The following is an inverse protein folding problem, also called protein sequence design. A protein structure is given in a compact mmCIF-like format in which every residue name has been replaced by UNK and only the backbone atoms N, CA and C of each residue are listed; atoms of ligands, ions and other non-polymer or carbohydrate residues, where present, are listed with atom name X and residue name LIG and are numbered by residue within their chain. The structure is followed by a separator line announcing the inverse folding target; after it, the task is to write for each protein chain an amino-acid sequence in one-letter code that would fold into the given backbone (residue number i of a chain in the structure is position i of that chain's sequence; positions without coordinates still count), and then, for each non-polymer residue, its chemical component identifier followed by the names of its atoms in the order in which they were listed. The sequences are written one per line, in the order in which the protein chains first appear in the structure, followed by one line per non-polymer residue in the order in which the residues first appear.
data_IF_471581597527
#
_entry.id   IF_471581597527
#
_cell.length_a   1.000
_cell.length_b   1.000
_cell.length_c   1.000
_cell.angle_alpha   90.00
_cell.angle_beta   90.00
_cell.angle_gamma   90.00
#
_symmetry.space_group_name_H-M   'P 1'
#
loop_
_entity.id
_entity.type
_entity.pdbx_description
1 polymer ?
#
# COMPACT_ATOMS: atom_id res chain seq x y z
N UNK A 1 -15.85 27.70 9.69
CA UNK A 1 -15.88 26.52 8.51
C UNK A 1 -14.73 26.00 8.58
N UNK A 2 -13.73 26.37 7.70
CA UNK A 2 -12.25 26.06 7.63
C UNK A 2 -11.89 25.68 9.07
N UNK A 3 -12.04 26.35 10.25
CA UNK A 3 -11.11 25.93 11.15
C UNK A 3 -11.65 25.02 11.86
N UNK A 4 -13.12 24.57 11.91
CA UNK A 4 -13.98 23.45 12.57
C UNK A 4 -13.55 22.32 11.72
N UNK A 5 -13.62 22.68 10.65
CA UNK A 5 -12.81 21.53 9.35
C UNK A 5 -11.71 20.70 10.23
N UNK A 6 -10.20 21.70 10.19
CA UNK A 6 -9.21 21.15 10.72
C UNK A 6 -9.44 21.04 12.35
N UNK A 7 -9.94 21.31 13.22
CA UNK A 7 -10.45 21.16 14.85
C UNK A 7 -10.74 19.85 14.43
N UNK A 8 -11.82 18.99 13.27
CA UNK A 8 -11.91 17.60 13.35
C UNK A 8 -10.92 16.96 12.86
N UNK A 9 -10.30 17.19 11.83
CA UNK A 9 -9.05 16.58 11.02
C UNK A 9 -8.17 16.12 12.07
N UNK A 10 -7.81 17.51 13.20
CA UNK A 10 -6.42 16.82 14.37
C UNK A 10 -7.15 15.71 15.33
N UNK A 11 -8.59 15.85 15.40
CA UNK A 11 -8.96 15.42 16.45
C UNK A 11 -8.90 13.76 15.44
N UNK A 12 -9.86 13.70 14.75
CA UNK A 12 -9.75 12.34 14.33
C UNK A 12 -7.87 11.04 13.90
N UNK A 13 -7.11 12.56 13.79
CA UNK A 13 -5.76 12.44 13.42
C UNK A 13 -5.29 11.63 14.56
N UNK A 14 -5.52 12.37 15.57
CA UNK A 14 -5.08 11.83 17.10
C UNK A 14 -5.60 10.72 17.25
N UNK A 15 -6.50 10.55 17.09
CA UNK A 15 -7.20 9.25 17.81
C UNK A 15 -7.15 7.65 16.82
N UNK A 16 -6.58 8.21 15.45
CA UNK A 16 -5.88 7.26 14.13
C UNK A 16 -4.59 6.53 14.85
N UNK A 17 -3.63 8.05 15.40
CA UNK A 17 -2.42 7.48 15.94
C UNK A 17 -2.28 7.13 17.65
N UNK A 18 -3.70 7.17 17.90
CA UNK A 18 -3.61 6.71 19.24
C UNK A 18 -3.85 5.04 19.44
N UNK A 19 -4.39 4.50 17.94
CA UNK A 19 -5.02 3.30 17.63
C UNK A 19 -3.83 2.43 16.80
N UNK A 20 -2.78 3.07 16.90
CA UNK A 20 -1.56 2.86 15.82
C UNK A 20 -1.99 2.30 14.45
N UNK A 21 -2.86 3.45 13.89
CA UNK A 21 -2.86 3.43 12.74
C UNK A 21 -2.38 5.13 12.14
N UNK A 22 -1.93 4.41 10.55
CA UNK A 22 -1.45 6.10 10.12
C UNK A 22 -2.55 7.00 10.34
N UNK A 23 -1.36 8.46 10.62
CA UNK A 23 -2.20 9.95 10.21
C UNK A 23 -1.89 10.13 9.59
N UNK A 24 -2.82 11.05 8.73
CA UNK A 24 -2.92 12.03 7.40
C UNK A 24 -1.65 13.17 7.82
N UNK A 25 -1.76 13.85 6.69
CA UNK A 25 -0.62 15.50 6.82
C UNK A 25 -1.67 15.82 7.06
N UNK A 26 -3.20 15.75 6.80
CA UNK A 26 -4.34 16.65 6.89
C UNK A 26 -4.52 18.05 7.28
N UNK A 27 -3.36 17.80 8.74
CA UNK A 27 -3.36 19.47 9.61
C UNK A 27 -2.58 20.32 9.11
N UNK A 28 -1.26 19.64 8.30
CA UNK A 28 0.15 20.37 7.96
C UNK A 28 -0.60 21.30 6.40
N UNK A 29 -1.14 20.34 5.47
CA UNK A 29 -1.69 20.93 4.35
C UNK A 29 -2.57 21.61 4.17
N UNK A 30 -3.51 21.78 5.18
CA UNK A 30 -4.56 22.40 5.41
C UNK A 30 -4.21 24.02 6.22
N UNK A 31 -3.21 23.77 7.14
CA UNK A 31 -2.21 24.86 7.19
C UNK A 31 -1.33 25.70 6.23
N UNK A 32 -1.05 24.97 5.45
CA UNK A 32 -0.25 26.40 4.33
C UNK A 32 -1.20 26.58 3.07
N UNK A 33 -2.40 25.49 2.95
CA UNK A 33 -3.73 26.59 2.53
C UNK A 33 -3.89 27.69 3.65
N UNK A 34 -4.22 27.46 4.37
CA UNK A 34 -4.75 28.87 5.04
C UNK A 34 -4.28 29.92 5.14
N UNK A 35 -2.58 29.55 4.81
CA UNK A 35 -1.67 30.27 5.54
C UNK A 35 -1.29 30.89 3.82
N UNK A 36 -1.46 30.13 2.65
CA UNK A 36 -1.14 30.54 1.64
C UNK A 36 -2.30 31.94 1.54
N UNK A 37 -3.71 31.73 1.28
CA UNK A 37 -4.56 32.19 1.58
C UNK A 37 -4.78 33.71 1.88
N UNK A 38 -4.53 33.70 3.45
CA UNK A 38 -4.45 34.92 3.89
C UNK A 38 -3.36 35.56 4.07
N UNK A 39 -1.97 35.02 2.68
CA UNK A 39 -1.19 36.47 2.72
C UNK A 39 -1.70 36.70 0.65
N UNK A 40 -2.23 36.17 0.26
CA UNK A 40 -3.22 36.40 -1.14
C UNK A 40 -1.16 36.28 -2.43
N UNK A 41 -0.30 35.37 -1.85
CA UNK A 41 0.96 35.02 -2.47
C UNK A 41 0.64 34.32 -3.41
N UNK A 42 0.01 33.44 -3.84
CA UNK A 42 -0.50 32.49 -5.29
C UNK A 42 -1.58 32.64 -5.72
N UNK A 43 -2.26 32.24 -6.64
CA UNK A 43 -3.47 32.33 -7.09
C UNK A 43 -4.28 30.66 -6.91
N UNK A 44 -4.87 31.00 -6.60
CA UNK A 44 -6.18 30.10 -5.91
C UNK A 44 -7.53 29.84 -6.31
N UNK A 45 -8.29 29.10 -6.19
CA UNK A 45 -9.70 29.18 -6.29
C UNK A 45 -10.42 28.70 -5.26
N UNK A 46 -10.90 29.31 -4.40
CA UNK A 46 -12.04 29.58 -2.99
C UNK A 46 -13.44 29.40 -3.70
N UNK A 47 -14.39 28.10 -3.69
CA UNK A 47 -15.55 27.71 -3.37
C UNK A 47 -16.27 28.11 -2.33
N UNK A 48 -17.01 29.11 -1.52
CA UNK A 48 -17.70 29.03 -0.26
C UNK A 48 -18.94 29.65 -0.09
N UNK A 49 -20.20 28.96 0.18
CA UNK A 49 -21.38 29.03 0.28
C UNK A 49 -21.96 29.15 1.33
N UNK A 50 -23.09 29.57 1.93
CA UNK A 50 -23.49 29.71 3.19
C UNK A 50 -24.56 28.62 3.02
N UNK A 51 -25.15 28.08 2.27
CA UNK A 51 -26.13 27.45 2.22
C UNK A 51 -25.81 26.37 1.23
N UNK A 52 -24.44 26.18 0.79
CA UNK A 52 -24.37 24.58 -0.13
C UNK A 52 -23.54 25.09 -1.41
N UNK A 53 -22.99 24.06 -2.03
CA UNK A 53 -22.36 23.49 -3.07
C UNK A 53 -22.49 23.16 -3.66
N UNK A 54 -23.29 23.24 -5.26
CA UNK A 54 -23.87 21.73 -5.78
C UNK A 54 -23.29 21.44 -6.97
N UNK A 55 -22.57 20.51 -7.38
CA UNK A 55 -22.00 20.51 -8.49
C UNK A 55 -22.55 18.90 -9.20
N UNK A 56 -23.04 19.17 -10.09
CA UNK A 56 -23.78 17.90 -11.14
C UNK A 56 -23.60 17.98 -12.55
N UNK A 57 -23.19 16.94 -13.44
CA UNK A 57 -23.83 16.75 -14.73
C UNK A 57 -23.88 15.58 -15.15
N UNK A 58 -24.05 15.97 -16.24
CA UNK A 58 -24.70 14.21 -16.99
C UNK A 58 -23.86 13.13 -17.14
N UNK A 59 -22.39 13.91 -17.57
CA UNK A 59 -21.72 13.04 -18.21
C UNK A 59 -20.92 12.60 -16.54
N UNK A 60 -19.14 12.65 -17.22
CA UNK A 60 -18.50 12.70 -16.27
C UNK A 60 -18.03 13.77 -15.54
N UNK A 61 -17.37 13.85 -13.97
CA UNK A 61 -16.26 14.55 -13.31
C UNK A 61 -15.62 13.87 -12.78
N UNK A 62 -14.47 14.81 -13.16
CA UNK A 62 -12.82 14.39 -12.41
C UNK A 62 -12.08 14.98 -11.78
N UNK A 63 -11.78 15.04 -10.64
CA UNK A 63 -10.93 15.50 -9.28
C UNK A 63 -9.64 14.97 -9.49
N UNK A 64 -8.58 15.81 -10.19
CA UNK A 64 -6.84 15.82 -9.89
C UNK A 64 -6.20 16.36 -9.00
N UNK A 65 -5.29 16.24 -8.47
CA UNK A 65 -4.58 16.79 -7.86
C UNK A 65 -3.19 16.21 -7.78
N UNK A 66 -1.95 17.27 -8.17
CA UNK A 66 -0.48 16.69 -8.28
C UNK A 66 -0.05 16.06 -7.10
N UNK A 67 -0.56 16.35 -5.99
CA UNK A 67 -0.22 16.03 -4.56
C UNK A 67 -1.17 15.51 -3.31
N UNK A 68 -2.51 16.29 -3.30
CA UNK A 68 -3.00 16.08 -2.16
C UNK A 68 -4.49 15.80 -2.82
N UNK A 69 -5.65 15.58 -2.08
CA UNK A 69 -7.18 15.42 -2.05
C UNK A 69 -7.90 14.91 -0.72
N UNK A 70 -8.23 15.94 -0.30
CA UNK A 70 -8.82 16.03 1.25
C UNK A 70 -10.44 16.20 0.76
N UNK A 71 -11.28 15.67 1.58
CA UNK A 71 -12.38 15.74 2.16
C UNK A 71 -12.65 15.56 3.45
N UNK A 72 -12.64 16.46 4.08
CA UNK A 72 -13.51 16.65 5.23
C UNK A 72 -14.93 16.88 5.69
N UNK A 73 -15.49 16.35 6.52
CA UNK A 73 -17.01 16.86 6.74
C UNK A 73 -17.33 16.81 8.31
N UNK A 74 -18.18 17.69 8.60
CA UNK A 74 -18.47 17.39 10.13
C UNK A 74 -19.61 16.87 10.47
N UNK A 75 -20.16 16.24 9.13
CA UNK A 75 -21.33 15.51 9.21
C UNK A 75 -20.76 14.13 8.09
N UNK A 76 -22.03 13.64 7.63
CA UNK A 76 -21.93 12.61 6.77
C UNK A 76 -20.94 12.81 5.68
N UNK A 77 -20.39 12.01 5.25
CA UNK A 77 -19.83 11.69 4.09
C UNK A 77 -20.02 10.26 3.05
N UNK A 78 -21.00 9.98 2.00
CA UNK A 78 -21.98 9.42 1.66
C UNK A 78 -21.31 9.10 0.43
N UNK A 79 -20.95 7.87 0.11
CA UNK A 79 -20.28 7.23 -1.68
C UNK A 79 -21.10 6.17 -2.15
N UNK A 80 -22.14 6.39 -2.83
CA UNK A 80 -22.77 5.94 -3.54
C UNK A 80 -22.52 5.57 -5.03
N UNK A 81 -22.35 4.15 -5.91
CA UNK A 81 -22.05 4.43 -7.07
C UNK A 81 -23.03 3.49 -7.92
N UNK A 82 -23.77 3.66 -8.75
CA UNK A 82 -24.48 2.67 -9.37
C UNK A 82 -23.99 0.95 -10.34
N UNK A 83 -22.42 1.18 -10.30
CA UNK A 83 -21.64 -0.44 -10.59
C UNK A 83 -20.26 -0.23 -9.62
N UNK A 84 -19.13 0.15 -9.95
CA UNK A 84 -18.14 -0.25 -9.17
C UNK A 84 -17.95 0.95 -7.91
N UNK A 85 -17.39 0.46 -7.13
CA UNK A 85 -16.47 1.27 -6.29
C UNK A 85 -15.06 0.53 -6.21
N UNK A 86 -13.61 1.49 -6.30
CA UNK A 86 -12.81 1.13 -6.25
C UNK A 86 -11.75 2.31 -6.33
N UNK A 87 -11.08 1.31 -4.88
CA UNK A 87 -10.13 2.14 -4.47
C UNK A 87 -8.55 1.10 -4.50
N UNK A 88 -7.07 2.20 -5.12
CA UNK A 88 -6.37 1.99 -5.02
C UNK A 88 -5.23 2.51 -4.81
N UNK A 89 -4.39 2.29 -3.90
CA UNK A 89 -3.02 2.69 -3.10
C UNK A 89 -1.81 2.09 -3.35
N UNK A 90 -0.59 3.05 -3.60
CA UNK A 90 0.40 1.92 -3.57
C UNK A 90 1.10 1.96 -2.54
N UNK A 91 0.99 2.76 -1.26
CA UNK A 91 1.52 2.21 -0.43
C UNK A 91 0.64 1.54 1.00
N UNK A 92 -0.27 1.84 1.29
CA UNK A 92 -1.45 1.93 2.40
C UNK A 92 -2.92 2.55 2.03
N UNK A 93 -4.03 1.60 2.70
CA UNK A 93 -5.39 1.78 2.81
C UNK A 93 -6.18 1.83 4.18
N UNK A 94 -5.72 3.01 4.74
CA UNK A 94 -6.51 2.75 6.32
C UNK A 94 -7.63 3.27 6.27
N UNK A 95 -8.38 2.49 7.29
CA UNK A 95 -9.49 2.37 7.84
C UNK A 95 -10.09 2.44 9.15
N UNK A 96 -10.75 3.81 9.64
CA UNK A 96 -10.81 3.87 11.12
C UNK A 96 -11.62 4.37 11.58
N UNK A 97 -12.85 3.85 12.41
CA UNK A 97 -13.66 4.27 13.28
C UNK A 97 -13.56 4.03 14.39
N UNK A 98 -13.97 4.88 15.35
CA UNK A 98 -13.44 5.47 16.60
C UNK A 98 -14.45 5.48 17.90
N UNK A 99 -15.98 4.99 17.03
CA UNK A 99 -16.67 4.52 18.22
C UNK A 99 -17.58 3.48 17.58
N UNK A 100 -18.50 3.62 16.36
CA UNK A 100 -19.45 2.86 16.27
C UNK A 100 -19.30 1.56 15.35
N UNK A 101 -17.74 1.58 15.06
CA UNK A 101 -17.64 0.46 14.16
C UNK A 101 -16.91 0.25 13.02
N UNK A 102 -17.06 -0.60 12.12
CA UNK A 102 -16.84 -0.83 10.56
C UNK A 102 -17.64 -2.33 10.13
N UNK A 103 -17.95 -2.19 9.08
CA UNK A 103 -18.98 -3.08 8.34
C UNK A 103 -17.96 -3.49 7.15
N UNK A 104 -18.11 -4.51 6.89
CA UNK A 104 -17.99 -5.34 5.49
C UNK A 104 -19.02 -6.18 5.15
N UNK A 105 -19.96 -6.19 3.89
CA UNK A 105 -21.16 -6.92 3.79
C UNK A 105 -20.88 -6.76 2.27
N UNK A 106 -21.28 -8.01 1.65
CA UNK A 106 -21.53 -8.48 0.83
C UNK A 106 -22.93 -9.09 0.59
N UNK A 107 -23.76 -8.47 -0.29
CA UNK A 107 -25.23 -9.22 -0.30
C UNK A 107 -25.45 -10.59 -1.03
N UNK A 108 -24.61 -10.51 -2.17
CA UNK A 108 -24.30 -11.38 -3.00
C UNK A 108 -23.10 -11.69 -3.52
N UNK A 109 -22.08 -12.92 -3.90
CA UNK A 109 -21.42 -12.94 -4.15
C UNK A 109 -20.14 -13.29 -3.00
N UNK A 110 -18.52 -13.29 -2.77
CA UNK A 110 -17.86 -13.35 -2.01
C UNK A 110 -17.33 -11.93 -1.28
N UNK A 111 -17.16 -12.02 0.06
CA UNK A 111 -15.76 -11.29 0.42
C UNK A 111 -14.47 -12.25 0.42
N UNK A 112 -13.56 -11.17 -0.05
CA UNK A 112 -12.33 -12.31 -0.57
C UNK A 112 -11.00 -10.86 0.39
N UNK A 113 -10.57 -11.79 1.75
CA UNK A 113 -9.37 -10.85 2.13
C UNK A 113 -8.30 -11.50 2.10
N UNK A 114 -7.28 -11.40 1.65
CA UNK A 114 -6.04 -11.65 1.50
C UNK A 114 -4.57 -10.42 1.23
N UNK A 115 -3.97 -11.07 2.59
CA UNK A 115 -2.16 -10.76 2.12
C UNK A 115 -1.21 -11.74 1.33
N UNK A 116 -1.33 -11.16 0.31
CA UNK A 116 -0.24 -11.89 -0.62
C UNK A 116 1.07 -12.65 -0.51
N UNK A 117 1.56 -11.21 0.15
CA UNK A 117 3.36 -11.61 0.85
C UNK A 117 3.65 -11.10 1.76
N UNK A 118 2.40 -11.54 2.48
CA UNK A 118 2.87 -10.93 4.04
C UNK A 118 1.97 -11.72 4.82
N UNK A 119 1.96 -11.30 6.51
CA UNK A 119 0.66 -11.98 7.51
C UNK A 119 -0.23 -10.89 7.84
N UNK A 120 -1.32 -12.50 7.93
CA UNK A 120 -2.88 -11.31 8.36
C UNK A 120 -2.88 -11.66 9.71
N UNK A 121 -3.20 -10.67 10.19
CA UNK A 121 -3.61 -10.78 11.59
C UNK A 121 -4.80 -9.87 12.01
N UNK A 122 -5.72 -10.89 13.23
CA UNK A 122 -7.32 -10.43 13.30
C UNK A 122 -7.27 -10.42 14.72
N UNK A 123 -7.46 -9.98 15.58
CA UNK A 123 -7.54 -9.02 16.67
C UNK A 123 -8.94 -8.54 16.92
N UNK A 124 -9.21 -9.17 18.52
CA UNK A 124 -10.17 -8.75 19.39
C UNK A 124 -9.91 -8.84 20.66
N UNK A 125 -10.43 -7.34 21.48
CA UNK A 125 -10.34 -7.45 22.85
C UNK A 125 -11.27 -8.51 23.34
N UNK A 126 -12.28 -8.59 23.15
CA UNK A 126 -13.60 -9.41 23.75
C UNK A 126 -13.60 -11.12 22.70
N UNK A 127 -14.47 -10.95 22.01
CA UNK A 127 -15.03 -12.17 21.77
C UNK A 127 -14.54 -12.17 20.18
N UNK A 128 -13.87 -13.24 18.72
CA UNK A 128 -14.20 -13.46 17.57
C UNK A 128 -14.56 -14.69 17.21
N UNK A 129 -15.81 -14.44 16.86
CA UNK A 129 -16.62 -15.47 16.36
C UNK A 129 -16.67 -15.45 14.66
N UNK A 130 -16.24 -16.86 14.18
CA UNK A 130 -16.32 -17.44 12.68
C UNK A 130 -17.34 -18.24 12.86
N UNK A 131 -18.27 -18.07 12.15
CA UNK A 131 -19.47 -19.19 11.85
C UNK A 131 -19.94 -19.51 10.22
N UNK A 132 -19.98 -20.52 9.52
CA UNK A 132 -20.85 -20.94 8.32
C UNK A 132 -22.16 -21.28 9.00
N UNK A 133 -23.06 -20.85 8.25
CA UNK A 133 -24.47 -21.47 8.47
C UNK A 133 -24.97 -22.53 7.88
N UNK A 134 -24.49 -22.73 6.65
CA UNK A 134 -25.28 -23.42 5.72
C UNK A 134 -24.00 -24.15 4.94
N UNK A 135 -22.65 -24.38 5.45
CA UNK A 135 -21.60 -24.98 5.03
C UNK A 135 -20.54 -25.41 6.26
N UNK A 136 -19.27 -25.58 5.74
CA UNK A 136 -17.96 -25.49 6.43
C UNK A 136 -17.07 -24.63 7.11
N UNK A 137 -16.43 -24.65 7.74
CA UNK A 137 -15.35 -24.10 7.98
C UNK A 137 -14.36 -24.44 7.87
N UNK A 138 -13.28 -24.21 7.02
CA UNK A 138 -11.94 -24.95 6.95
C UNK A 138 -10.80 -24.12 7.19
N UNK A 139 -10.07 -24.83 8.10
CA UNK A 139 -8.60 -24.06 8.87
C UNK A 139 -7.51 -24.75 7.68
N UNK A 140 -6.99 -24.61 7.14
CA UNK A 140 -5.49 -25.40 6.98
C UNK A 140 -4.28 -24.37 6.82
N UNK A 141 -2.99 -24.98 7.26
CA UNK A 141 -1.97 -24.23 7.01
C UNK A 141 -0.90 -24.97 6.35
N UNK A 142 -0.21 -24.66 5.94
CA UNK A 142 1.18 -25.65 5.48
C UNK A 142 2.03 -26.19 6.43
N UNK A 143 2.28 -25.37 7.22
CA UNK A 143 3.23 -26.19 8.31
C UNK A 143 2.51 -26.58 9.97
N UNK A 144 1.70 -25.29 10.16
CA UNK A 144 1.69 -26.13 11.83
C UNK A 144 -0.16 -25.12 11.46
N UNK A 145 -0.67 -25.73 12.76
CA UNK A 145 -2.22 -25.16 13.14
C UNK A 145 -2.18 -25.57 14.79
N UNK A 146 -2.14 -23.93 15.35
CA UNK A 146 -2.05 -24.54 17.17
C UNK A 146 -3.50 -23.48 17.54
N UNK A 147 -3.87 -24.33 18.32
CA UNK A 147 -5.38 -23.92 18.88
C UNK A 147 -4.59 -23.78 20.11
N UNK A 148 -4.36 -22.71 21.52
CA UNK A 148 -4.25 -22.74 22.77
C UNK A 148 -5.52 -21.58 23.28
N UNK A 149 -5.33 -22.56 24.34
CA UNK A 149 -6.09 -21.13 25.42
C UNK A 149 -5.59 -21.78 27.16
N UNK A 150 -5.28 -20.79 28.32
CA UNK A 150 -5.09 -21.43 29.29
C UNK A 150 -3.93 -22.39 29.38
N UNK A 151 -3.07 -22.43 28.46
CA UNK A 151 -1.99 -23.51 28.75
C UNK A 151 -1.89 -24.96 27.94
N UNK A 152 -3.42 -25.18 27.97
CA UNK A 152 -3.94 -26.15 26.96
C UNK A 152 -3.86 -25.73 25.49
N UNK A 153 -3.59 -26.63 24.49
CA UNK A 153 -3.59 -26.80 23.01
C UNK A 153 -3.83 -27.83 22.18
N UNK A 154 -4.48 -27.61 21.29
CA UNK A 154 -4.33 -28.73 19.65
C UNK A 154 -3.38 -28.39 19.05
N UNK A 155 -2.46 -28.93 18.68
CA UNK A 155 -1.21 -28.64 17.80
C UNK A 155 -1.36 -29.64 16.54
N UNK A 156 -1.47 -29.27 15.55
CA UNK A 156 -1.58 -30.09 14.32
C UNK A 156 -0.13 -29.67 13.37
N UNK A 157 0.78 -30.68 12.98
CA UNK A 157 1.79 -30.49 12.76
C UNK A 157 2.73 -31.96 12.24
N UNK A 158 3.14 -32.09 10.87
CA UNK A 158 3.89 -32.97 10.26
C UNK A 158 3.13 -34.58 10.42
N UNK A 159 1.75 -34.16 10.34
CA UNK A 159 0.91 -35.08 10.08
C UNK A 159 0.54 -36.03 11.27
N UNK A 160 0.71 -35.21 12.58
CA UNK A 160 0.86 -35.71 13.65
C UNK A 160 -0.49 -34.86 14.49
N UNK A 161 -1.11 -35.44 15.55
CA UNK A 161 -2.79 -34.81 16.29
C UNK A 161 -2.24 -34.15 17.86
N UNK A 162 -1.30 -33.29 18.49
CA UNK A 162 -1.19 -32.86 19.73
C UNK A 162 -1.97 -32.81 20.40
N UNK A 163 -2.47 -33.33 21.60
CA UNK A 163 -3.50 -32.78 22.50
C UNK A 163 -2.62 -32.68 23.93
N UNK A 164 -2.31 -31.33 24.39
CA UNK A 164 -1.54 -31.22 25.74
C UNK A 164 -2.25 -30.30 26.73
N UNK A 165 -2.24 -30.83 27.86
CA UNK A 165 -2.86 -29.73 28.76
C UNK A 165 -1.88 -29.84 30.03
N UNK A 166 -1.95 -28.85 31.29
CA UNK A 166 -1.74 -29.31 32.68
C UNK A 166 -2.28 -29.77 33.54
N UNK A 167 -3.86 -30.24 33.09
CA UNK A 167 -4.91 -30.47 34.01
C UNK A 167 -5.23 -31.91 33.30
N UNK A 168 -6.83 -31.95 32.85
CA UNK A 168 -7.44 -33.27 32.23
C UNK A 168 -7.60 -32.66 30.93
N UNK A 169 -7.73 -34.18 29.97
CA UNK A 169 -8.53 -34.09 28.90
C UNK A 169 -9.95 -34.54 29.29
N UNK A 170 -11.00 -34.29 29.02
CA UNK A 170 -12.09 -34.44 29.34
C UNK A 170 -12.69 -35.32 27.68
N UNK A 171 -13.15 -36.37 27.62
CA UNK A 171 -14.24 -36.87 26.70
C UNK A 171 -15.02 -37.07 26.60
N UNK A 172 -16.30 -36.61 26.29
CA UNK A 172 -17.40 -36.78 26.51
C UNK A 172 -18.22 -37.32 25.37
N UNK A 173 -18.60 -38.28 25.02
CA UNK A 173 -18.73 -39.20 23.49
C UNK A 173 -19.66 -40.35 23.97
N UNK A 174 -20.50 -40.68 22.98
CA UNK A 174 -21.19 -41.91 23.23
C UNK A 174 -20.51 -43.56 23.10
N UNK A 175 -19.07 -43.06 22.34
CA UNK A 175 -18.49 -44.28 22.12
C UNK A 175 -16.73 -43.48 22.00
N UNK A 176 -15.64 -44.17 21.93
CA UNK A 176 -14.09 -44.31 21.67
C UNK A 176 -14.30 -45.21 20.57
N UNK A 177 -13.20 -44.91 19.60
CA UNK A 177 -12.70 -46.09 18.93
C UNK A 177 -11.27 -45.36 18.21
N UNK A 178 -10.30 -46.00 18.03
CA UNK A 178 -9.38 -46.24 17.53
C UNK A 178 -8.87 -47.10 16.56
N UNK A 179 -8.89 -46.30 15.11
CA UNK A 179 -8.99 -47.05 13.70
C UNK A 179 -7.54 -46.64 13.23
N UNK A 180 -7.09 -47.36 12.02
CA UNK A 180 -5.92 -47.66 11.07
C UNK A 180 -5.99 -46.09 11.20
N UNK A 181 -4.57 -45.88 10.34
CA UNK A 181 -4.09 -44.47 10.33
C UNK A 181 -4.82 -44.01 8.69
N UNK A 182 -5.18 -42.88 8.53
CA UNK A 182 -5.88 -42.36 7.24
C UNK A 182 -5.33 -40.84 7.13
N UNK A 183 -5.30 -40.14 5.77
CA UNK A 183 -4.90 -38.82 5.18
C UNK A 183 -6.03 -38.52 4.60
N UNK A 184 -6.27 -36.59 4.70
CA UNK A 184 -6.39 -35.76 3.91
C UNK A 184 -5.99 -34.83 3.54
N UNK A 185 -5.93 -34.81 2.12
CA UNK A 185 -5.35 -33.77 1.38
C UNK A 185 -6.18 -32.65 0.85
N UNK A 186 -5.66 -31.57 1.51
CA UNK A 186 -6.32 -30.01 1.13
C UNK A 186 -5.57 -29.38 0.34
N UNK A 187 -5.94 -28.95 -0.89
CA UNK A 187 -4.91 -28.41 -1.10
C UNK A 187 -5.20 -27.04 -0.83
N UNK A 188 -3.81 -26.33 -0.36
CA UNK A 188 -4.07 -24.53 -0.19
C UNK A 188 -4.22 -23.83 -1.39
N UNK A 189 -5.30 -22.28 -1.12
CA UNK A 189 -5.34 -21.72 -2.35
C UNK A 189 -3.98 -21.08 -2.88
N UNK A 190 -3.46 -21.06 -3.92
CA UNK A 190 -2.14 -20.53 -4.58
C UNK A 190 -2.61 -18.62 -4.71
N UNK A 191 -1.78 -18.11 -4.05
CA UNK A 191 -2.04 -16.57 -3.56
C UNK A 191 -0.86 -16.31 -5.07
N UNK A 192 -1.18 -15.43 -5.93
CA UNK A 192 -0.28 -14.94 -6.90
C UNK A 192 0.79 -13.80 -6.29
N UNK A 193 1.58 -14.28 -6.62
CA UNK A 193 2.84 -13.36 -6.25
C UNK A 193 2.96 -12.29 -6.91
N UNK A 194 2.11 -11.21 -6.93
CA UNK A 194 2.41 -10.07 -7.76
C UNK A 194 3.12 -9.29 -6.64
N UNK A 195 4.41 -9.95 -6.42
CA UNK A 195 5.73 -8.81 -5.90
C UNK A 195 5.33 -7.97 -7.16
N UNK A 196 4.47 -6.58 -7.14
CA UNK A 196 4.92 -5.28 -8.14
C UNK A 196 6.58 -5.27 -8.51
N UNK A 197 6.65 -5.86 -9.84
CA UNK A 197 8.23 -5.69 -10.08
C UNK A 197 8.36 -4.15 -10.33
N UNK A 198 9.15 -3.85 -8.89
CA UNK A 198 9.86 -2.44 -8.67
C UNK A 198 10.39 -1.68 -10.28
N UNK A 199 9.41 -0.91 -11.17
CA UNK A 199 10.19 -0.63 -12.21
C UNK A 199 11.65 -0.12 -11.88
N UNK A 200 12.63 -1.11 -11.90
CA UNK A 200 13.84 -0.57 -12.23
C UNK A 200 14.09 0.06 -13.28
N UNK A 201 14.94 1.27 -13.24
CA UNK A 201 15.71 2.05 -14.60
C UNK A 201 16.78 1.91 -14.70
N UNK A 202 18.10 1.50 -15.59
CA UNK A 202 19.32 1.47 -15.70
C UNK A 202 19.54 2.85 -16.76
N UNK A 203 20.45 3.16 -16.36
CA UNK A 203 21.48 4.36 -16.90
C UNK A 203 22.69 3.45 -18.27
N UNK A 204 22.42 3.78 -19.04
CA UNK A 204 23.19 3.68 -20.11
C UNK A 204 23.82 4.57 -20.75
N UNK A 205 24.91 4.59 -20.51
CA UNK A 205 26.26 5.56 -21.34
C UNK A 205 26.28 4.95 -22.80
N UNK A 206 25.95 5.65 -24.04
CA UNK A 206 26.73 5.35 -25.45
C UNK A 206 27.33 6.43 -25.95
N UNK A 207 28.53 6.08 -26.09
CA UNK A 207 28.99 7.80 -27.25
C UNK A 207 28.42 7.21 -28.93
N UNK A 208 27.82 8.62 -29.08
CA UNK A 208 27.39 9.02 -30.51
C UNK A 208 28.83 8.90 -31.37
N UNK A 209 28.77 7.59 -32.58
CA UNK A 209 30.29 7.19 -33.12
C UNK A 209 30.40 5.58 -33.18
N UNK A 210 31.20 5.48 -34.06
CA UNK A 210 32.06 4.45 -34.61
C UNK A 210 32.83 3.64 -33.82
N UNK A 211 33.05 4.25 -32.88
CA UNK A 211 34.13 3.76 -31.49
C UNK A 211 33.33 3.03 -30.16
N UNK A 212 34.08 2.06 -30.07
CA UNK A 212 33.18 1.34 -28.80
C UNK A 212 33.38 1.59 -27.28
N UNK A 213 33.20 2.39 -26.29
CA UNK A 213 34.31 2.68 -25.48
C UNK A 213 34.06 1.43 -24.81
N UNK A 214 35.55 0.86 -24.44
CA UNK A 214 36.35 -0.21 -23.93
C UNK A 214 37.00 0.34 -23.00
N UNK A 215 37.03 0.12 -22.22
CA UNK A 215 37.92 0.07 -21.16
C UNK A 215 37.77 1.58 -20.28
N UNK A 216 36.93 2.57 -20.22
CA UNK A 216 36.24 3.57 -19.83
C UNK A 216 35.50 3.32 -18.68
N UNK A 217 35.66 3.47 -17.90
CA UNK A 217 34.09 3.59 -16.52
C UNK A 217 34.15 4.96 -16.05
N UNK A 218 33.01 5.54 -16.16
CA UNK A 218 32.35 6.56 -15.59
C UNK A 218 31.27 6.53 -14.57
N UNK A 219 31.75 8.08 -14.27
CA UNK A 219 31.25 7.89 -12.69
C UNK A 219 29.80 8.77 -12.98
N UNK A 220 29.11 8.62 -12.32
CA UNK A 220 27.21 9.20 -12.79
C UNK A 220 26.66 9.80 -11.30
N UNK A 221 25.78 11.01 -11.51
CA UNK A 221 24.86 11.20 -10.49
C UNK A 221 23.81 11.87 -10.76
N UNK A 222 22.80 11.19 -10.29
CA UNK A 222 21.36 11.34 -10.69
C UNK A 222 20.73 12.68 -9.96
N UNK A 223 20.36 13.75 -9.61
CA UNK A 223 20.00 15.05 -9.07
C UNK A 223 18.56 14.99 -9.19
N UNK A 224 17.90 15.51 -8.15
CA UNK A 224 16.67 16.20 -8.61
C UNK A 224 16.65 17.66 -8.93
N UNK A 225 15.76 18.31 -9.27
CA UNK A 225 15.16 19.77 -9.92
C UNK A 225 15.96 20.77 -8.59
N UNK A 226 16.12 20.23 -7.08
CA UNK A 226 16.46 21.42 -6.01
C UNK A 226 17.86 20.80 -5.85
N UNK A 227 18.61 19.74 -6.39
CA UNK A 227 20.01 19.77 -6.48
C UNK A 227 20.43 18.42 -5.51
N UNK A 228 19.37 17.95 -4.73
CA UNK A 228 19.93 16.26 -3.94
C UNK A 228 20.03 15.18 -4.65
N UNK A 229 21.40 14.74 -4.81
CA UNK A 229 21.48 13.82 -4.79
C UNK A 229 20.29 12.43 -4.46
N UNK A 230 19.99 11.66 -5.56
CA UNK A 230 19.27 10.35 -5.32
C UNK A 230 19.96 9.47 -5.64
N UNK A 231 20.74 9.25 -6.16
CA UNK A 231 22.21 8.02 -6.21
C UNK A 231 23.16 8.43 -7.21
N UNK A 232 24.33 7.93 -6.95
CA UNK A 232 25.48 8.17 -7.78
C UNK A 232 26.31 6.68 -8.05
N UNK A 233 26.25 5.70 -8.74
CA UNK A 233 27.16 5.48 -9.31
C UNK A 233 28.12 4.97 -10.03
N UNK A 234 29.01 4.27 -10.69
CA UNK A 234 29.99 4.03 -11.83
C UNK A 234 29.48 3.38 -12.86
N UNK A 235 29.77 3.29 -14.28
CA UNK A 235 29.35 2.38 -15.37
C UNK A 235 30.21 1.11 -15.11
N UNK A 236 29.75 0.27 -16.21
CA UNK A 236 31.31 -0.56 -16.41
C UNK A 236 31.92 -0.80 -17.66
N UNK A 237 32.82 -1.34 -17.22
CA UNK A 237 33.71 -1.19 -18.41
C UNK A 237 33.99 -1.17 -20.09
N UNK A 238 32.52 -2.44 -20.22
CA UNK A 238 32.45 -2.51 -21.44
C UNK A 238 31.09 -2.47 -21.81
N UNK A 239 30.60 -2.03 -21.24
CA UNK A 239 28.82 -2.09 -21.87
C UNK A 239 28.25 -0.79 -21.89
N UNK A 240 29.01 0.14 -20.48
CA UNK A 240 28.85 1.42 -20.67
C UNK A 240 27.37 1.41 -19.66
N UNK A 241 27.08 0.24 -18.80
CA UNK A 241 25.63 0.06 -17.88
C UNK A 241 25.81 0.45 -16.63
N UNK A 242 24.72 1.07 -16.53
CA UNK A 242 24.99 1.79 -14.74
C UNK A 242 24.40 0.93 -13.61
N UNK A 243 24.32 1.02 -12.48
CA UNK A 243 23.74 0.32 -11.56
C UNK A 243 22.13 0.52 -12.13
N UNK A 244 21.48 -0.72 -11.43
CA UNK A 244 19.62 -0.38 -11.27
C UNK A 244 19.36 0.48 -10.13
N UNK A 245 18.31 1.22 -10.68
CA UNK A 245 17.64 2.03 -10.14
C UNK A 245 16.22 1.94 -10.07
N UNK A 246 15.99 2.01 -8.93
CA UNK A 246 14.26 2.45 -8.53
C UNK A 246 13.44 3.76 -9.18
N UNK A 247 12.40 3.34 -10.55
CA UNK A 247 12.14 4.85 -10.93
C UNK A 247 11.30 5.32 -10.31
N UNK A 248 10.47 4.53 -9.28
CA UNK A 248 9.83 5.72 -8.61
C UNK A 248 10.59 6.93 -8.06
N UNK A 249 11.69 6.52 -7.94
CA UNK A 249 12.48 8.19 -7.35
C UNK A 249 13.42 8.73 -8.02
N UNK A 250 12.90 8.62 -9.50
CA UNK A 250 12.73 9.51 -10.39
C UNK A 250 12.05 10.60 -10.77
N UNK A 251 11.82 11.94 -10.31
CA UNK A 251 10.70 13.22 -10.89
C UNK A 251 10.85 13.52 -11.81
N UNK A 252 10.17 14.44 -12.53
CA UNK A 252 10.00 15.71 -13.32
C UNK A 252 10.96 16.36 -12.67
N UNK A 253 11.77 17.05 -13.50
CA UNK A 253 13.03 17.87 -13.83
C UNK A 253 14.35 17.27 -12.66
N UNK A 254 14.46 16.30 -12.31
CA UNK A 254 15.73 15.27 -12.27
C UNK A 254 16.27 15.18 -13.17
N UNK A 255 18.31 15.46 -12.91
CA UNK A 255 19.24 15.62 -14.13
C UNK A 255 19.92 14.67 -13.86
N UNK A 256 20.74 14.18 -14.95
CA UNK A 256 21.83 13.08 -14.99
C UNK A 256 23.03 14.03 -15.04
N UNK A 257 24.06 13.98 -14.34
CA UNK A 257 25.69 14.37 -13.99
C UNK A 257 26.03 13.07 -14.32
N UNK A 258 27.10 13.10 -15.42
CA UNK A 258 28.14 12.00 -15.98
C UNK A 258 29.51 12.86 -15.95
N UNK A 259 30.92 12.28 -15.37
CA UNK A 259 32.12 12.46 -15.26
C UNK A 259 32.42 12.75 -13.92
N UNK A 260 33.89 13.52 -13.66
CA UNK A 260 34.08 14.01 -12.31
C UNK A 260 33.27 15.46 -11.96
N UNK A 261 32.98 15.91 -10.51
CA UNK A 261 32.33 17.44 -10.30
C UNK A 261 33.68 18.23 -10.29
N UNK A 262 34.72 17.99 -10.97
CA UNK A 262 36.38 18.95 -11.67
C UNK A 262 35.56 19.87 -12.94
N UNK A 263 35.19 18.24 -14.11
CA UNK A 263 35.05 19.07 -15.10
C UNK A 263 33.73 19.37 -15.97
N UNK A 264 33.88 19.64 -17.03
CA UNK A 264 32.08 20.41 -17.48
C UNK A 264 31.10 19.35 -17.89
N UNK A 265 29.91 19.43 -17.29
CA UNK A 265 29.40 18.30 -16.89
C UNK A 265 28.57 18.68 -18.58
N UNK A 266 28.68 17.66 -19.48
CA UNK A 266 27.48 17.79 -20.35
C UNK A 266 26.15 17.28 -20.09
N UNK A 267 25.07 17.49 -19.97
CA UNK A 267 23.21 16.91 -19.62
C UNK A 267 22.62 16.52 -20.96
N UNK A 268 22.48 15.17 -20.70
CA UNK A 268 21.86 13.99 -22.51
C UNK A 268 20.63 13.83 -21.13
N UNK A 269 19.38 13.64 -21.35
CA UNK A 269 18.08 13.58 -21.14
C UNK A 269 17.45 12.98 -22.28
N UNK A 270 17.11 11.43 -22.29
CA UNK A 270 16.78 10.60 -23.54
C UNK A 270 15.42 9.93 -22.83
N UNK A 271 14.23 10.62 -23.63
CA UNK A 271 13.11 9.55 -23.24
C UNK A 271 13.03 8.73 -24.54
N UNK A 272 12.35 7.23 -24.30
CA UNK A 272 12.76 6.59 -25.28
C UNK A 272 11.37 6.24 -25.24
N UNK A 273 10.58 6.66 -26.09
CA UNK A 273 9.25 6.75 -27.23
C UNK A 273 9.20 5.56 -26.93
N UNK A 274 8.36 4.13 -26.31
CA UNK A 274 7.82 2.94 -26.61
C UNK A 274 7.11 3.07 -27.25
N UNK A 275 7.14 3.09 -28.82
CA UNK A 275 6.62 2.82 -30.04
C UNK A 275 6.88 1.96 -30.68
N UNK A 276 6.33 0.77 -29.83
CA UNK A 276 6.49 -0.62 -31.12
C UNK A 276 5.22 -1.12 -31.03
N UNK A 277 5.15 -0.74 -32.33
CA UNK A 277 3.82 -1.08 -32.91
C UNK A 277 4.48 -2.83 -33.16
N UNK A 278 3.47 -3.64 -33.03
CA UNK A 278 2.91 -4.54 -33.93
C UNK A 278 2.37 -5.39 -32.94
#
# INVERSE_FOLDING_TARGET
QMEQALSLAKSLNKAAHTAKNEATEAEEQAGRLNDSLKQLQRSGIIQSAPDGIATATPQSQLHTAGQHIHHISGGDTDISTGSNFTVHAVESVNLFAQSSGAKLQANQGKVEIQAQNDEMQINALKEATITSSAGKVTVAAKDEILLTSGGAYIKIKDGNIELGCPKMVWVKCAGFQVMGSSSLNNLLPLLSNNQQQKETMRIQIKRIGTQKISGISLDYKLKTADNRTLFSSTTQNESGLGSKHDREQIHTGSYLLIGRESDDWQLFVYEEDNNEEN
#
